data_IF_394734407074
#
_entry.id   IF_394734407074
#
_cell.length_a   1.000
_cell.length_b   1.000
_cell.length_c   1.000
_cell.angle_alpha   90.00
_cell.angle_beta   90.00
_cell.angle_gamma   90.00
#
_symmetry.space_group_name_H-M   'P 1'
#
loop_
_entity.id
_entity.type
_entity.pdbx_description
1 polymer ?
#
# COMPACT_ATOMS: atom_id res chain seq x y z
N UNK A 1 -40.12 7.06 16.88
CA UNK A 1 -38.76 6.78 15.79
C UNK A 1 -37.82 5.96 17.23
N UNK A 2 -37.42 5.00 16.81
CA UNK A 2 -36.44 4.23 16.83
C UNK A 2 -35.47 5.07 17.48
N UNK A 3 -34.96 5.08 18.65
CA UNK A 3 -33.85 5.96 18.93
C UNK A 3 -32.55 5.48 18.29
N UNK A 4 -31.69 5.67 17.85
CA UNK A 4 -30.13 5.21 17.44
C UNK A 4 -29.42 4.72 18.41
N UNK A 5 -29.01 3.32 18.46
CA UNK A 5 -28.15 3.04 19.64
C UNK A 5 -26.74 4.29 19.41
N UNK A 6 -25.71 4.20 20.76
CA UNK A 6 -24.90 4.77 20.78
C UNK A 6 -23.76 3.99 20.04
N UNK A 7 -23.73 2.94 19.71
CA UNK A 7 -23.08 1.99 19.13
C UNK A 7 -22.98 2.30 17.51
N UNK A 8 -24.27 2.57 16.92
CA UNK A 8 -24.51 2.94 15.40
C UNK A 8 -24.45 4.29 15.18
N UNK A 9 -24.25 4.92 16.72
CA UNK A 9 -24.07 6.49 16.18
C UNK A 9 -22.35 6.54 15.92
N UNK A 10 -21.63 5.99 16.62
CA UNK A 10 -19.98 5.44 16.57
C UNK A 10 -19.67 5.35 15.42
N UNK A 11 -20.29 4.10 14.96
CA UNK A 11 -20.17 3.42 13.52
C UNK A 11 -20.28 4.23 12.37
N UNK A 12 -21.36 5.20 12.24
CA UNK A 12 -21.88 6.64 11.48
C UNK A 12 -20.76 7.51 11.40
N UNK A 13 -20.46 7.81 12.66
CA UNK A 13 -19.42 9.04 12.72
C UNK A 13 -17.98 8.13 12.08
N UNK A 14 -17.38 7.16 11.88
CA UNK A 14 -16.19 6.21 12.00
C UNK A 14 -16.52 5.95 10.22
N UNK A 15 -17.82 6.01 9.65
CA UNK A 15 -17.68 6.17 8.18
C UNK A 15 -17.65 7.38 8.13
N UNK A 16 -18.32 8.57 8.32
CA UNK A 16 -18.01 9.70 8.03
C UNK A 16 -16.76 10.19 7.82
N UNK A 17 -15.98 10.16 9.23
CA UNK A 17 -14.30 10.12 8.92
C UNK A 17 -13.42 9.83 8.41
N UNK A 18 -14.24 8.32 7.60
CA UNK A 18 -12.84 7.88 6.25
C UNK A 18 -13.74 8.18 5.14
N UNK A 19 -14.49 8.17 5.18
CA UNK A 19 -15.08 9.26 3.93
C UNK A 19 -14.43 10.70 3.43
N UNK A 20 -14.58 11.04 4.66
CA UNK A 20 -14.08 12.78 4.78
C UNK A 20 -12.62 12.26 4.14
N UNK A 21 -11.54 11.23 4.74
CA UNK A 21 -9.90 11.03 4.54
C UNK A 21 -10.01 10.71 3.38
N UNK A 22 -10.68 9.70 2.65
CA UNK A 22 -11.13 9.62 1.04
C UNK A 22 -11.44 10.80 0.05
N UNK A 23 -12.13 11.46 0.65
CA UNK A 23 -12.37 12.90 -0.23
C UNK A 23 -11.12 13.93 -0.19
N UNK A 24 -10.58 13.94 0.89
CA UNK A 24 -9.24 14.69 1.09
C UNK A 24 -8.39 14.04 0.11
N UNK A 25 -8.01 13.01 -0.16
CA UNK A 25 -7.27 12.38 -0.77
C UNK A 25 -7.58 12.42 -1.87
N UNK A 26 -8.96 12.44 -2.51
CA UNK A 26 -9.10 12.91 -4.23
C UNK A 26 -8.84 14.29 -4.69
N UNK A 27 -9.00 15.42 -3.38
CA UNK A 27 -9.13 16.57 -3.67
C UNK A 27 -7.39 16.71 -3.44
N UNK A 28 -6.38 16.37 -3.06
CA UNK A 28 -4.85 16.00 -3.24
C UNK A 28 -4.46 15.68 -4.58
N UNK A 29 -5.38 14.83 -5.07
CA UNK A 29 -5.18 14.17 -6.15
C UNK A 29 -5.48 15.17 -7.55
N UNK A 30 -6.56 15.80 -7.41
CA UNK A 30 -6.89 16.42 -8.14
C UNK A 30 -6.39 17.86 -8.05
N UNK A 31 -5.67 18.26 -7.35
CA UNK A 31 -5.04 19.43 -7.22
C UNK A 31 -3.70 19.41 -7.76
N UNK A 32 -3.31 18.39 -7.69
CA UNK A 32 -1.82 17.79 -8.20
C UNK A 32 -2.01 17.43 -9.65
N UNK A 33 -2.83 17.24 -10.38
CA UNK A 33 -3.42 16.79 -11.83
C UNK A 33 -3.83 18.18 -12.39
N UNK A 34 -4.57 19.59 -11.56
CA UNK A 34 -4.83 20.11 -12.35
C UNK A 34 -4.31 21.64 -12.24
N UNK A 35 -3.14 21.29 -10.98
CA UNK A 35 -2.54 23.25 -10.45
C UNK A 35 -1.24 22.78 -11.49
N UNK A 36 -0.36 21.03 -11.61
CA UNK A 36 0.67 21.05 -12.95
C UNK A 36 0.52 21.32 -14.19
N UNK A 37 1.23 22.25 -14.85
CA UNK A 37 1.37 22.22 -16.93
C UNK A 37 1.72 20.84 -16.95
N UNK A 38 2.23 19.88 -16.66
CA UNK A 38 2.84 18.84 -16.90
C UNK A 38 1.54 17.38 -16.04
N UNK A 39 1.33 16.55 -16.61
CA UNK A 39 0.91 14.96 -15.64
C UNK A 39 2.46 14.84 -14.41
N UNK A 40 1.62 14.88 -13.53
CA UNK A 40 2.24 14.37 -12.41
C UNK A 40 3.17 12.55 -12.73
N UNK A 41 4.37 12.64 -12.03
CA UNK A 41 5.21 11.34 -12.62
C UNK A 41 4.49 10.30 -11.75
N UNK A 42 4.87 8.94 -13.16
CA UNK A 42 3.74 7.98 -12.37
C UNK A 42 4.11 7.33 -10.99
N UNK A 43 5.44 7.37 -10.05
CA UNK A 43 5.29 7.17 -8.62
C UNK A 43 4.46 8.14 -8.00
N UNK A 44 4.67 9.33 -8.05
CA UNK A 44 3.38 10.16 -7.70
C UNK A 44 1.78 9.56 -7.92
N UNK A 45 1.53 9.05 -9.38
CA UNK A 45 0.29 8.97 -9.49
C UNK A 45 -0.05 7.66 -8.61
N UNK A 46 0.85 6.34 -8.57
CA UNK A 46 0.59 4.96 -7.89
C UNK A 46 0.48 5.12 -6.51
N UNK A 47 1.25 6.40 -5.48
CA UNK A 47 0.95 6.39 -4.37
C UNK A 47 -0.26 7.32 -3.96
N UNK A 48 -0.43 8.16 -4.62
CA UNK A 48 -2.56 8.37 -4.75
C UNK A 48 -3.13 7.47 -4.72
N UNK A 49 -2.85 6.20 -5.90
CA UNK A 49 -3.71 5.10 -6.09
C UNK A 49 -3.98 4.42 -4.90
N UNK A 50 -3.13 4.17 -4.47
CA UNK A 50 -2.41 3.35 -3.70
C UNK A 50 -3.70 3.51 -2.32
N UNK A 51 -3.06 5.07 -2.11
CA UNK A 51 -3.57 5.71 -0.72
C UNK A 51 -5.32 5.49 -0.91
N UNK A 52 -6.09 6.04 -2.24
CA UNK A 52 -7.43 5.72 -2.62
C UNK A 52 -7.57 4.42 -2.26
N UNK A 53 -7.26 3.24 -3.27
CA UNK A 53 -7.30 2.07 -3.06
C UNK A 53 -7.42 1.33 -1.37
N UNK A 54 -6.56 2.07 -0.68
CA UNK A 54 -6.43 1.41 0.89
C UNK A 54 -7.74 2.00 1.21
N UNK A 55 -8.03 3.79 1.63
CA UNK A 55 -9.06 4.17 2.12
C UNK A 55 -10.57 3.44 1.51
N UNK A 56 -10.39 3.64 0.27
CA UNK A 56 -12.27 2.31 -0.01
C UNK A 56 -12.13 0.94 0.33
N UNK A 57 -11.12 0.30 0.75
CA UNK A 57 -10.68 -1.29 1.51
C UNK A 57 -11.49 -0.88 2.56
N UNK A 58 -11.22 0.52 3.15
CA UNK A 58 -11.61 0.10 5.18
C UNK A 58 -12.87 0.46 4.84
N UNK A 59 -13.11 1.37 3.87
CA UNK A 59 -14.52 2.22 4.18
C UNK A 59 -15.81 0.85 3.34
N UNK A 60 -15.24 -0.02 2.45
CA UNK A 60 -15.78 -1.37 2.43
C UNK A 60 -16.04 -1.87 3.63
N UNK A 61 -14.70 -2.62 4.11
CA UNK A 61 -14.80 -3.07 5.57
C UNK A 61 -15.69 -3.16 6.46
N UNK A 62 -15.52 -1.64 6.85
CA UNK A 62 -16.46 -0.61 8.06
C UNK A 62 -17.98 -0.80 7.48
N UNK A 63 -18.41 -0.89 6.57
CA UNK A 63 -19.65 -0.66 5.68
C UNK A 63 -20.08 -2.54 5.74
N UNK A 64 -19.34 -3.26 5.53
CA UNK A 64 -19.65 -4.86 5.52
C UNK A 64 -19.95 -5.28 7.59
N UNK A 65 -18.92 -4.79 8.17
CA UNK A 65 -18.57 -5.15 9.70
C UNK A 65 -20.21 -4.50 10.17
N UNK A 66 -20.55 -3.25 10.14
CA UNK A 66 -22.18 -2.55 10.59
C UNK A 66 -23.50 -2.18 9.54
N UNK A 67 -23.23 -4.03 8.64
CA UNK A 67 -24.02 -4.03 7.88
C UNK A 67 -25.19 -3.55 8.01
N UNK A 68 -26.05 -4.54 8.90
CA UNK A 68 -27.06 -4.40 9.82
C UNK A 68 -28.11 -3.10 10.26
N UNK A 69 -26.53 -2.80 10.73
CA UNK A 69 -27.11 -1.33 11.70
C UNK A 69 -27.48 -0.48 10.19
N UNK A 70 -26.68 0.05 9.14
CA UNK A 70 -26.69 0.82 8.17
C UNK A 70 -28.28 0.20 7.12
N UNK A 71 -28.54 -1.01 7.26
CA UNK A 71 -29.68 -1.33 6.28
C UNK A 71 -30.85 -1.38 7.16
N UNK A 72 -30.74 -1.01 8.48
CA UNK A 72 -32.12 -1.23 9.46
C UNK A 72 -32.18 0.63 9.59
N UNK A 73 -30.90 1.49 9.33
CA UNK A 73 -31.74 3.04 9.66
C UNK A 73 -31.60 3.13 7.85
N UNK A 74 -32.83 4.18 8.49
CA UNK A 74 -33.27 5.08 7.11
C UNK A 74 -33.25 6.85 7.49
N UNK A 75 -32.62 6.94 6.56
CA UNK A 75 -32.36 8.72 6.44
C UNK A 75 -33.58 9.76 5.70
N UNK A 76 -33.92 10.26 6.89
CA UNK A 76 -34.97 11.21 6.32
C UNK A 76 -34.39 12.92 7.05
N UNK A 77 -35.29 14.24 6.51
CA UNK A 77 -34.70 15.33 6.99
C UNK A 77 -35.29 15.61 8.35
N UNK A 78 -34.45 16.59 8.78
CA UNK A 78 -35.01 16.95 9.91
C UNK A 78 -36.28 18.05 9.70
N UNK A 79 -37.21 18.21 11.06
CA UNK A 79 -38.27 19.75 10.83
C UNK A 79 -37.12 20.60 10.25
N UNK A 80 -36.40 21.02 11.10
CA UNK A 80 -35.62 22.29 10.45
C UNK A 80 -34.78 22.61 9.45
N UNK A 81 -34.98 21.63 8.83
CA UNK A 81 -34.75 21.67 6.98
C UNK A 81 -35.45 22.58 5.95
N UNK A 82 -35.13 23.51 5.18
CA UNK A 82 -35.75 24.43 4.40
C UNK A 82 -36.31 23.11 3.54
N UNK A 83 -37.43 22.32 3.23
CA UNK A 83 -37.46 21.68 2.55
C UNK A 83 -38.09 22.21 1.17
N UNK A 84 -38.90 23.51 1.72
CA UNK A 84 -39.83 23.88 0.34
C UNK A 84 -38.59 24.85 -0.74
N UNK A 85 -37.83 26.02 -0.08
CA UNK A 85 -36.78 25.95 -0.78
C UNK A 85 -35.86 25.21 -1.48
N UNK A 86 -35.30 24.26 -0.51
CA UNK A 86 -34.11 23.40 -1.03
C UNK A 86 -34.48 22.28 -1.10
N UNK A 87 -35.36 21.59 -2.04
CA UNK A 87 -36.09 19.91 -2.81
C UNK A 87 -35.29 19.59 -3.28
N UNK A 88 -34.80 20.59 -4.31
CA UNK A 88 -33.76 19.99 -5.26
C UNK A 88 -32.49 18.81 -4.59
N UNK A 89 -31.57 19.99 -3.67
CA UNK A 89 -31.05 19.21 -2.93
C UNK A 89 -30.87 18.48 -1.89
N UNK A 90 -32.14 18.11 -1.70
CA UNK A 90 -32.16 16.92 -0.45
C UNK A 90 -32.56 15.68 -1.58
N UNK A 91 -33.47 15.76 -2.94
CA UNK A 91 -33.32 14.77 -3.92
C UNK A 91 -31.96 14.49 -4.16
N UNK A 92 -31.36 15.14 -4.34
CA UNK A 92 -29.85 14.61 -4.82
C UNK A 92 -28.98 14.16 -4.16
N UNK A 93 -28.83 14.66 -2.62
CA UNK A 93 -28.47 14.12 -1.76
C UNK A 93 -28.39 12.93 -1.07
N UNK A 94 -30.20 12.41 -1.19
CA UNK A 94 -30.78 11.44 -0.65
C UNK A 94 -30.91 10.43 -2.03
N UNK A 95 -30.74 10.65 -3.16
CA UNK A 95 -31.00 9.81 -4.25
C UNK A 95 -29.84 8.54 -3.94
N UNK A 96 -30.33 7.19 -4.28
CA UNK A 96 -29.78 6.25 -4.16
C UNK A 96 -29.62 5.37 -4.93
N UNK A 97 -30.13 6.08 -6.45
CA UNK A 97 -30.00 5.30 -7.52
C UNK A 97 -28.59 5.58 -8.26
N UNK A 98 -28.01 4.82 -8.81
CA UNK A 98 -26.63 3.96 -8.97
C UNK A 98 -26.95 5.90 -10.76
N UNK A 99 -25.19 6.11 -10.74
CA UNK A 99 -25.11 6.81 -12.19
C UNK A 99 -24.90 6.51 -13.24
N UNK A 100 -25.85 6.86 -14.23
CA UNK A 100 -25.92 6.14 -15.73
C UNK A 100 -25.05 5.31 -16.13
N UNK A 101 -23.62 5.55 -15.96
CA UNK A 101 -22.31 5.18 -16.83
C UNK A 101 -22.43 3.97 -15.68
N UNK A 102 -22.59 3.54 -14.15
CA UNK A 102 -22.41 2.41 -13.79
C UNK A 102 -23.72 1.57 -13.58
N UNK A 103 -25.31 2.13 -14.06
CA UNK A 103 -26.22 1.28 -14.21
C UNK A 103 -25.58 0.31 -16.21
N UNK A 104 -25.11 1.13 -16.54
CA UNK A 104 -24.62 0.59 -17.86
C UNK A 104 -23.97 -0.78 -17.60
N UNK A 105 -22.47 -0.60 -16.66
CA UNK A 105 -21.35 -1.27 -16.39
C UNK A 105 -22.31 -2.21 -15.84
N UNK A 106 -23.04 -1.86 -14.78
CA UNK A 106 -23.76 -3.28 -14.17
C UNK A 106 -24.81 -4.19 -15.34
N UNK A 107 -25.60 -3.33 -15.90
CA UNK A 107 -26.41 -4.12 -17.07
C UNK A 107 -25.58 -5.00 -17.76
N UNK A 108 -24.35 -4.05 -18.44
CA UNK A 108 -23.26 -4.67 -19.20
C UNK A 108 -22.50 -6.26 -18.25
N UNK A 109 -22.18 -6.24 -17.39
CA UNK A 109 -21.81 -7.45 -16.20
C UNK A 109 -22.59 -8.51 -16.33
N UNK A 110 -24.12 -8.26 -16.14
CA UNK A 110 -25.13 -8.84 -16.09
C UNK A 110 -25.63 -9.96 -16.97
N UNK A 111 -25.39 -9.11 -18.22
CA UNK A 111 -25.51 -9.29 -19.70
C UNK A 111 -24.54 -10.64 -19.72
N UNK A 112 -23.13 -10.30 -19.78
CA UNK A 112 -22.18 -11.42 -19.78
C UNK A 112 -22.26 -12.65 -18.91
N UNK A 113 -22.59 -12.63 -17.55
CA UNK A 113 -23.13 -13.21 -16.62
C UNK A 113 -23.90 -14.31 -17.42
N UNK A 114 -24.77 -13.95 -17.69
CA UNK A 114 -26.34 -14.67 -18.17
C UNK A 114 -25.39 -15.60 -19.58
N UNK A 115 -24.51 -14.70 -20.07
CA UNK A 115 -24.42 -15.21 -21.53
C UNK A 115 -23.06 -16.50 -21.29
N UNK A 116 -22.33 -16.01 -20.16
CA UNK A 116 -21.51 -17.59 -19.26
C UNK A 116 -22.16 -18.53 -19.10
N UNK A 117 -23.17 -18.39 -18.01
CA UNK A 117 -24.02 -19.64 -18.06
C UNK A 117 -25.36 -20.15 -19.17
N UNK A 118 -25.61 -19.58 -20.05
CA UNK A 118 -26.27 -20.36 -21.47
C UNK A 118 -25.04 -20.76 -22.03
N UNK A 119 -23.62 -21.29 -22.03
CA UNK A 119 -22.85 -21.69 -22.64
C UNK A 119 -23.01 -22.95 -22.14
N UNK A 120 -22.55 -24.03 -22.96
CA UNK A 120 -22.79 -25.42 -22.99
C UNK A 120 -21.92 -26.24 -21.57
N UNK A 121 -21.00 -25.09 -21.26
CA UNK A 121 -19.54 -25.66 -19.97
C UNK A 121 -20.35 -25.23 -19.27
N UNK A 122 -20.88 -26.06 -18.04
CA UNK A 122 -21.16 -25.48 -16.51
C UNK A 122 -19.32 -25.06 -16.18
N UNK A 123 -19.35 -24.00 -15.78
CA UNK A 123 -17.92 -23.92 -14.82
C UNK A 123 -17.79 -24.64 -13.86
N UNK A 124 -16.95 -24.60 -12.98
CA UNK A 124 -16.40 -24.94 -11.89
C UNK A 124 -17.55 -24.54 -11.18
N UNK A 125 -18.07 -25.39 -10.25
CA UNK A 125 -19.32 -24.57 -9.30
C UNK A 125 -18.90 -23.62 -8.19
N UNK A 126 -19.37 -22.61 -8.06
CA UNK A 126 -19.49 -21.50 -7.13
C UNK A 126 -18.40 -22.08 -6.11
N UNK A 127 -19.40 -23.55 -5.04
CA UNK A 127 -18.12 -23.61 -3.87
C UNK A 127 -16.75 -24.40 -4.42
N UNK A 128 -16.67 -25.07 -5.32
CA UNK A 128 -15.38 -25.47 -5.70
C UNK A 128 -14.62 -24.62 -6.15
N UNK A 129 -14.88 -23.71 -6.31
CA UNK A 129 -14.04 -22.31 -6.99
C UNK A 129 -14.05 -21.10 -5.74
N UNK A 130 -14.51 -21.56 -4.90
CA UNK A 130 -14.48 -20.91 -3.62
C UNK A 130 -13.20 -21.16 -2.91
N UNK A 131 -13.25 -22.97 -2.84
CA UNK A 131 -12.61 -23.70 -2.23
C UNK A 131 -11.23 -23.15 -2.97
N UNK A 132 -11.41 -23.66 -4.23
CA UNK A 132 -9.79 -23.46 -4.94
C UNK A 132 -9.04 -21.81 -4.17
N UNK A 133 -9.80 -20.50 -4.54
CA UNK A 133 -9.45 -19.04 -4.21
C UNK A 133 -9.24 -19.13 -2.74
N UNK A 134 -9.27 -20.06 -2.14
CA UNK A 134 -8.70 -20.10 0.06
C UNK A 134 -7.79 -21.02 0.08
N UNK A 135 -7.73 -22.38 -1.12
CA UNK A 135 -6.59 -23.03 -0.67
C UNK A 135 -5.37 -22.05 -1.49
N UNK A 136 -5.75 -21.43 -2.68
CA UNK A 136 -4.67 -21.18 -3.63
C UNK A 136 -3.57 -20.55 -3.19
N UNK A 137 -4.15 -19.35 -2.18
CA UNK A 137 -2.91 -18.12 -0.98
C UNK A 137 -2.16 -19.47 -0.50
N UNK A 138 -2.51 -19.93 0.25
CA UNK A 138 -2.21 -21.37 1.26
C UNK A 138 -0.87 -21.93 0.57
N UNK A 139 -1.06 -22.56 -0.57
CA UNK A 139 -0.30 -23.31 -1.35
C UNK A 139 0.96 -22.44 -2.26
N UNK A 140 0.21 -21.08 -2.19
CA UNK A 140 1.44 -20.25 -2.85
C UNK A 140 2.31 -20.14 -1.95
N UNK A 141 2.03 -19.35 -0.82
CA UNK A 141 2.63 -19.21 0.60
C UNK A 141 3.18 -20.34 1.30
N UNK A 142 3.11 -21.57 0.60
CA UNK A 142 3.87 -22.79 0.98
C UNK A 142 5.31 -22.91 0.35
N UNK A 143 5.03 -22.76 -0.94
CA UNK A 143 5.79 -22.88 -1.98
C UNK A 143 7.07 -21.37 -2.02
N UNK A 144 6.46 -19.94 -1.70
CA UNK A 144 7.12 -18.79 -1.16
C UNK A 144 8.27 -19.11 0.07
N UNK A 145 7.53 -19.84 1.07
CA UNK A 145 8.58 -20.17 2.17
C UNK A 145 10.24 -21.00 1.98
N UNK A 146 9.82 -21.48 1.25
CA UNK A 146 10.99 -22.74 0.45
C UNK A 146 12.05 -21.75 -0.33
N UNK A 147 11.64 -21.07 -0.98
CA UNK A 147 12.56 -19.88 -1.74
C UNK A 147 13.01 -18.79 -0.82
N UNK A 148 14.73 -18.70 -1.15
CA UNK A 148 15.10 -17.47 -0.79
C UNK A 148 14.99 -16.28 -1.40
N UNK A 149 14.20 -15.49 -0.97
CA UNK A 149 13.99 -14.20 -1.56
C UNK A 149 14.81 -13.51 -1.28
N UNK A 150 16.43 -13.62 -2.06
CA UNK A 150 17.56 -12.61 -1.14
C UNK A 150 17.79 -12.62 -0.04
N UNK A 151 17.58 -13.83 0.98
CA UNK A 151 17.49 -13.82 1.75
C UNK A 151 18.71 -14.94 2.16
N UNK A 152 20.04 -14.88 3.27
CA UNK A 152 20.68 -16.17 3.45
C UNK A 152 20.36 -17.30 3.69
N UNK A 153 18.81 -17.03 3.85
CA UNK A 153 18.44 -18.52 4.43
C UNK A 153 16.78 -18.22 4.24
N UNK A 154 16.05 -19.69 3.92
CA UNK A 154 14.74 -19.78 3.43
C UNK A 154 14.10 -19.48 4.96
N UNK A 155 12.83 -18.88 5.04
CA UNK A 155 11.92 -18.89 6.39
C UNK A 155 11.27 -19.99 6.83
N UNK A 156 11.73 -20.80 6.29
CA UNK A 156 11.57 -22.04 6.82
C UNK A 156 12.59 -22.96 8.18
N UNK A 157 14.02 -22.58 7.38
CA UNK A 157 15.32 -22.48 8.09
C UNK A 157 15.33 -21.85 8.92
N UNK A 158 14.92 -20.53 8.74
CA UNK A 158 14.99 -19.31 9.89
C UNK A 158 14.16 -20.11 11.31
N UNK A 159 12.97 -20.66 10.93
CA UNK A 159 11.71 -20.84 11.63
C UNK A 159 12.22 -22.30 12.88
N UNK A 160 13.17 -23.11 11.78
CA UNK A 160 13.32 -24.48 12.53
C UNK A 160 14.72 -23.94 13.46
N UNK A 161 15.44 -23.16 13.42
CA UNK A 161 16.44 -22.58 13.76
C UNK A 161 18.24 -22.77 12.89
N UNK A 162 18.61 -21.62 12.95
CA UNK A 162 19.53 -21.45 11.46
C UNK A 162 20.70 -22.53 12.22
N UNK A 163 20.74 -22.86 13.06
CA UNK A 163 21.64 -23.34 13.65
C UNK A 163 22.23 -25.19 12.71
N UNK A 164 20.97 -25.83 12.24
CA UNK A 164 20.96 -26.95 12.19
C UNK A 164 20.64 -27.00 10.43
N UNK A 165 20.89 -25.82 9.36
CA UNK A 165 20.69 -25.74 8.12
C UNK A 165 22.04 -26.36 7.67
N UNK A 166 21.88 -27.85 6.81
CA UNK A 166 23.25 -28.21 6.41
C UNK A 166 23.55 -27.32 4.78
N UNK A 167 22.67 -26.67 4.09
CA UNK A 167 23.02 -26.03 2.81
C UNK A 167 23.74 -24.33 2.98
N UNK A 168 24.53 -24.21 2.75
CA UNK A 168 25.15 -23.54 1.79
C UNK A 168 25.67 -22.00 2.86
N UNK A 169 27.13 -21.83 2.87
CA UNK A 169 27.64 -20.30 3.41
C UNK A 169 26.77 -19.47 4.53
N UNK A 170 27.64 -20.00 5.83
CA UNK A 170 27.82 -19.27 6.56
C UNK A 170 28.40 -18.12 6.63
N UNK A 171 28.15 -16.44 6.56
CA UNK A 171 29.00 -15.80 6.21
C UNK A 171 28.78 -14.98 8.18
N UNK A 172 30.49 -15.72 8.00
CA UNK A 172 30.76 -15.23 9.95
C UNK A 172 30.28 -14.23 10.09
N UNK A 173 28.96 -13.95 11.05
CA UNK A 173 28.48 -12.75 11.33
C UNK A 173 30.02 -12.15 12.41
N UNK A 174 30.59 -11.17 11.49
CA UNK A 174 31.81 -10.08 12.53
C UNK A 174 30.74 -9.44 13.51
N UNK A 175 30.61 -10.34 14.66
CA UNK A 175 30.64 -10.18 16.46
C UNK A 175 31.42 -8.53 16.82
N UNK A 176 30.44 -7.48 16.82
CA UNK A 176 31.32 -6.29 17.12
C UNK A 176 32.19 -6.85 18.19
N UNK A 177 33.59 -5.97 17.95
CA UNK A 177 34.23 -6.54 19.34
C UNK A 177 32.98 -5.99 21.23
N UNK A 178 33.33 -6.92 21.96
CA UNK A 178 33.10 -6.55 23.24
C UNK A 178 33.41 -5.78 23.59
N UNK A 179 33.02 -4.70 24.03
CA UNK A 179 33.28 -3.43 24.45
C UNK A 179 32.82 -3.89 26.12
N UNK A 180 33.97 -4.81 26.67
CA UNK A 180 34.19 -4.82 28.21
C UNK A 180 35.57 -5.09 28.89
N UNK A 181 35.69 -3.98 29.72
CA UNK A 181 36.28 -4.56 30.81
C UNK A 181 38.18 -3.60 30.22
N UNK A 182 38.17 -2.49 30.80
CA UNK A 182 39.44 -1.29 31.42
C UNK A 182 38.53 -1.12 32.68
N UNK A 183 38.31 -1.55 33.55
CA UNK A 183 38.29 -0.87 34.86
C UNK A 183 39.86 -0.47 35.44
N UNK A 184 40.23 0.90 35.25
CA UNK A 184 41.73 0.99 36.31
C UNK A 184 40.84 2.68 36.95
N UNK A 185 40.47 2.15 38.11
CA UNK A 185 40.85 3.49 39.40
C UNK A 185 42.30 4.32 39.48
N UNK A 186 42.26 5.40 39.48
CA UNK A 186 43.01 6.00 39.77
C UNK A 186 42.83 7.73 39.63
N UNK A 187 42.30 8.28 41.42
CA UNK A 187 41.89 10.14 41.31
C UNK A 187 43.13 10.68 40.84
N UNK A 188 42.72 11.71 40.33
CA UNK A 188 42.93 13.11 40.57
C UNK A 188 42.70 14.15 39.86
N UNK A 189 41.96 14.98 41.22
CA UNK A 189 41.01 16.61 41.50
C UNK A 189 41.87 18.00 41.23
N UNK A 190 41.87 18.58 40.44
CA UNK A 190 41.86 19.48 39.91
C UNK A 190 40.82 20.24 39.19
N UNK A 191 40.59 21.44 40.11
CA UNK A 191 40.00 22.83 40.06
C UNK A 191 39.30 23.61 38.43
N UNK A 192 37.82 23.92 39.20
CA UNK A 192 37.18 24.95 38.58
C UNK A 192 38.12 25.97 38.00
N UNK A 193 37.24 26.34 36.36
CA UNK A 193 37.46 27.74 36.18
C UNK A 193 36.23 27.99 35.05
N UNK A 194 35.48 28.87 35.69
CA UNK A 194 34.04 28.90 34.73
C UNK A 194 34.54 30.41 33.75
N UNK A 195 34.03 29.80 32.86
CA UNK A 195 33.67 31.58 31.42
C UNK A 195 32.66 31.06 30.78
N UNK A 196 31.47 31.55 31.26
CA UNK A 196 30.08 31.60 30.19
C UNK A 196 30.41 32.28 29.51
N UNK A 197 29.96 31.76 28.00
CA UNK A 197 29.74 33.70 26.79
C UNK A 197 27.99 32.92 25.93
N UNK A 198 27.88 33.08 25.57
CA UNK A 198 26.31 33.22 25.17
C UNK A 198 26.33 32.99 23.53
N UNK A 199 25.00 32.48 23.14
CA UNK A 199 24.28 32.52 21.83
C UNK A 199 24.78 32.67 20.76
N UNK A 200 25.03 31.88 19.58
CA UNK A 200 24.13 32.65 18.57
C UNK A 200 23.47 31.60 17.29
N UNK A 201 22.85 31.51 16.26
CA UNK A 201 22.17 30.87 15.58
C UNK A 201 22.94 30.76 13.88
N UNK A 202 22.67 29.93 13.26
CA UNK A 202 23.38 29.74 11.71
C UNK A 202 23.05 28.37 11.34
N UNK A 203 22.15 27.35 10.83
CA UNK A 203 22.44 26.08 10.60
C UNK A 203 22.02 26.26 9.26
N UNK A 204 22.83 26.82 8.20
CA UNK A 204 23.64 26.52 6.41
C UNK A 204 24.09 25.12 5.99
N UNK A 205 23.19 24.15 5.95
CA UNK A 205 24.11 23.35 5.24
C UNK A 205 24.21 24.00 3.56
N UNK A 206 25.81 24.22 3.16
CA UNK A 206 25.46 24.39 1.95
C UNK A 206 26.36 22.82 1.33
N UNK A 207 26.13 22.48 0.54
CA UNK A 207 25.98 20.99 -0.29
C UNK A 207 27.49 21.52 -0.91
N UNK A 208 28.95 20.63 -0.64
CA UNK A 208 30.11 21.27 -1.17
C UNK A 208 30.08 20.21 -2.49
N UNK A 209 30.36 20.93 -3.69
CA UNK A 209 30.48 19.84 -4.76
C UNK A 209 31.91 19.40 -4.53
N UNK A 210 32.44 18.09 -5.22
CA UNK A 210 33.85 17.41 -5.13
C UNK A 210 34.34 17.62 -6.34
N UNK A 211 34.81 18.94 -6.26
CA UNK A 211 35.59 19.04 -7.55
C UNK A 211 35.82 18.02 -8.89
N UNK A 212 36.17 18.05 -9.83
CA UNK A 212 36.80 17.06 -10.80
C UNK A 212 37.96 17.53 -11.24
N UNK A 213 39.05 16.30 -10.81
CA UNK A 213 40.71 17.23 -11.93
C UNK A 213 40.53 15.92 -12.66
N UNK A 214 41.04 16.37 -14.05
CA UNK A 214 41.34 15.55 -14.99
C UNK A 214 42.31 15.34 -15.39
N UNK A 215 43.37 14.50 -15.81
CA UNK A 215 44.90 14.45 -16.53
C UNK A 215 44.94 13.23 -16.78
N UNK A 216 45.24 12.80 -18.16
CA UNK A 216 45.05 11.93 -18.95
C UNK A 216 45.77 10.42 -19.47
N UNK A 217 45.23 9.48 -20.06
CA UNK A 217 46.18 8.21 -20.76
C UNK A 217 46.17 7.20 -20.12
N UNK A 218 45.96 6.38 -20.80
CA UNK A 218 45.83 4.82 -20.37
C UNK A 218 44.82 3.78 -21.31
N UNK A 219 44.62 3.37 -22.72
CA UNK A 219 44.16 2.39 -23.00
C UNK A 219 42.73 1.65 -22.87
N UNK A 220 42.07 1.85 -23.34
CA UNK A 220 40.47 0.51 -24.19
C UNK A 220 40.86 -0.74 -23.21
N UNK A 221 39.72 -0.92 -22.67
CA UNK A 221 39.21 -2.06 -22.67
C UNK A 221 37.36 -1.55 -22.22
N UNK A 222 36.68 -2.66 -23.08
CA UNK A 222 35.40 -2.16 -22.86
C UNK A 222 35.00 -3.27 -21.74
N UNK A 223 34.67 -3.31 -20.74
CA UNK A 223 34.01 -4.27 -19.56
C UNK A 223 32.75 -5.00 -20.05
N UNK A 224 33.04 -5.62 -20.39
CA UNK A 224 31.84 -6.90 -21.32
C UNK A 224 30.90 -7.08 -19.56
N UNK A 225 29.34 -6.44 -19.75
CA UNK A 225 28.45 -6.81 -19.27
C UNK A 225 28.30 -8.37 -19.51
N UNK A 226 28.27 -9.55 -18.25
CA UNK A 226 28.12 -10.55 -18.22
C UNK A 226 26.64 -11.32 -18.77
N UNK A 227 26.58 -11.26 -19.61
CA UNK A 227 25.05 -12.11 -20.10
C UNK A 227 24.91 -13.49 -19.34
N UNK A 228 23.95 -13.15 -18.30
CA UNK A 228 23.46 -14.07 -17.32
C UNK A 228 22.48 -14.80 -18.14
N UNK A 229 21.79 -15.75 -18.46
CA UNK A 229 21.16 -16.44 -19.32
C UNK A 229 19.61 -16.03 -19.78
N UNK A 230 19.32 -15.80 -20.73
CA UNK A 230 18.14 -16.24 -21.55
C UNK A 230 16.68 -15.40 -20.65
N UNK A 231 16.81 -14.12 -20.88
CA UNK A 231 15.49 -13.23 -20.51
C UNK A 231 14.66 -13.03 -21.80
N UNK A 232 13.66 -14.11 -21.70
CA UNK A 232 12.64 -14.09 -22.45
C UNK A 232 11.87 -12.88 -22.55
N UNK A 233 11.65 -12.40 -24.46
CA UNK A 233 11.24 -11.25 -24.73
C UNK A 233 9.74 -10.73 -24.08
N UNK A 234 9.70 -9.48 -23.49
CA UNK A 234 8.94 -8.86 -22.71
C UNK A 234 7.56 -9.36 -23.24
N UNK A 235 7.44 -9.59 -25.06
CA UNK A 235 6.12 -9.66 -25.55
C UNK A 235 5.82 -10.57 -25.47
N UNK A 236 6.79 -12.11 -25.04
CA UNK A 236 6.06 -13.72 -24.76
C UNK A 236 5.34 -13.20 -23.38
N UNK A 237 6.65 -12.85 -22.48
CA UNK A 237 5.77 -12.57 -20.64
C UNK A 237 4.49 -11.76 -20.89
N UNK A 238 4.01 -10.81 -22.44
CA UNK A 238 2.49 -10.20 -22.32
C UNK A 238 1.87 -10.92 -22.51
N UNK A 239 1.90 -11.90 -23.80
CA UNK A 239 1.09 -12.73 -24.50
C UNK A 239 0.87 -14.01 -23.61
N UNK A 240 1.80 -14.31 -22.49
CA UNK A 240 1.11 -15.70 -21.61
C UNK A 240 0.60 -14.95 -20.15
N UNK A 241 0.66 -13.09 -19.99
CA UNK A 241 -0.48 -13.01 -19.35
C UNK A 241 -1.91 -12.52 -19.53
N UNK A 242 -2.09 -11.86 -21.13
CA UNK A 242 -3.12 -11.55 -21.38
C UNK A 242 -4.17 -13.20 -22.57
N UNK A 243 -3.73 -13.96 -22.94
CA UNK A 243 -3.66 -15.78 -23.67
C UNK A 243 -3.08 -16.24 -22.74
N UNK A 244 -3.57 -17.16 -21.51
CA UNK A 244 -2.68 -18.28 -20.98
C UNK A 244 -3.04 -19.32 -22.02
N UNK A 245 -1.95 -19.61 -23.00
CA UNK A 245 -1.62 -21.20 -23.54
C UNK A 245 -0.34 -20.75 -23.63
#
# INVERSE_FOLDING_TARGET
MAELSTDQVRALDQTRQRLLALHTSLIALRSDITTQSSLPSWPALQTHANLISNNLQTIAAQLAEHREAFQSTVAFPLPQFPGKERAFILETLLRTKLEPNVEDWVEEGESIALRLRKGDHSGISEADLNALWQWAPTAANKEARKQKWGADFTLEEKQRGVSNVVTGLRRELVEPPDEEDEEGDEDEEYEVTDEEEEEDDGNKMEVEQTKSENKPGGTTESATVLRTATQMPLQSVHKFMMTGR
#
